data_IF_264167883998
#
_entry.id   IF_264167883998
#
_cell.length_a   1.000
_cell.length_b   1.000
_cell.length_c   1.000
_cell.angle_alpha   90.00
_cell.angle_beta   90.00
_cell.angle_gamma   90.00
#
_symmetry.space_group_name_H-M   'P 1'
#
loop_
_entity.id
_entity.type
_entity.pdbx_description
1 polymer ?
#
# COMPACT_ATOMS: atom_id res chain seq x y z
N UNK A 1 14.81 10.50 -16.83
CA UNK A 1 14.32 10.54 -18.75
C UNK A 1 13.00 10.77 -19.30
N UNK A 2 12.70 11.35 -19.76
CA UNK A 2 11.27 11.51 -20.22
C UNK A 2 11.40 10.49 -21.24
N UNK A 3 10.64 9.29 -21.20
CA UNK A 3 9.53 8.43 -21.96
C UNK A 3 9.08 9.79 -22.97
N UNK A 4 9.42 10.03 -24.11
CA UNK A 4 8.21 10.55 -25.17
C UNK A 4 8.73 9.29 -26.13
N UNK A 5 7.60 9.41 -26.19
CA UNK A 5 7.51 8.17 -27.59
C UNK A 5 7.59 8.89 -28.78
N UNK A 6 8.21 8.05 -30.37
CA UNK A 6 8.61 8.70 -30.97
C UNK A 6 7.46 7.86 -32.34
N UNK A 7 6.44 8.80 -33.07
CA UNK A 7 5.45 7.97 -34.24
C UNK A 7 6.84 7.64 -34.58
N UNK A 8 6.60 6.59 -35.24
CA UNK A 8 7.74 5.95 -36.68
C UNK A 8 7.05 6.31 -37.75
N UNK A 9 5.81 6.28 -37.97
CA UNK A 9 5.03 6.43 -39.52
C UNK A 9 3.64 7.07 -39.09
N UNK A 10 2.70 7.93 -39.16
CA UNK A 10 1.61 8.45 -39.17
C UNK A 10 1.23 9.03 -40.42
N UNK A 11 0.45 8.35 -41.56
CA UNK A 11 0.30 8.60 -42.59
C UNK A 11 -1.27 9.80 -42.87
N UNK A 12 -1.87 9.24 -41.98
CA UNK A 12 -3.18 9.30 -41.76
C UNK A 12 -3.32 11.05 -40.74
N UNK A 13 -2.21 11.45 -40.16
CA UNK A 13 -2.09 12.35 -38.84
C UNK A 13 -2.90 11.79 -37.61
N UNK A 14 -3.46 10.65 -37.69
CA UNK A 14 -4.45 10.46 -36.56
C UNK A 14 -3.90 10.46 -35.25
N UNK A 15 -2.30 10.27 -34.92
CA UNK A 15 -1.92 10.58 -33.35
C UNK A 15 -2.35 11.76 -32.96
N UNK A 16 -2.58 12.29 -31.94
CA UNK A 16 -2.44 13.24 -31.34
C UNK A 16 -0.94 13.47 -30.12
N UNK A 17 0.00 14.52 -30.18
CA UNK A 17 1.01 14.29 -29.08
C UNK A 17 0.33 14.25 -27.62
N UNK A 18 0.68 12.87 -27.15
CA UNK A 18 0.78 12.59 -26.02
C UNK A 18 2.05 12.62 -25.13
N UNK A 19 1.73 13.95 -24.27
CA UNK A 19 3.21 14.10 -23.26
C UNK A 19 3.02 13.09 -22.37
N UNK A 20 3.89 12.53 -21.71
CA UNK A 20 3.46 11.78 -20.63
C UNK A 20 4.19 12.47 -19.36
N UNK A 21 2.70 12.56 -18.85
CA UNK A 21 2.31 13.49 -17.78
C UNK A 21 3.13 13.38 -16.69
N UNK A 22 4.35 13.55 -16.05
CA UNK A 22 5.19 13.20 -15.07
C UNK A 22 3.92 12.93 -13.55
N UNK A 23 3.09 14.32 -13.67
CA UNK A 23 2.20 14.38 -12.34
C UNK A 23 1.49 13.05 -12.09
N UNK A 24 1.47 11.92 -13.20
CA UNK A 24 0.13 11.43 -12.86
C UNK A 24 0.60 10.23 -11.91
N UNK A 25 2.07 10.46 -11.36
CA UNK A 25 2.70 9.69 -10.50
C UNK A 25 3.21 10.85 -8.93
N UNK A 26 2.50 12.33 -9.24
CA UNK A 26 2.68 12.83 -7.95
C UNK A 26 1.73 12.39 -7.12
N UNK A 27 2.33 12.64 -5.78
CA UNK A 27 1.02 12.50 -4.32
C UNK A 27 1.11 13.81 -3.90
N UNK A 28 0.05 14.57 -3.70
CA UNK A 28 -0.41 15.49 -2.55
C UNK A 28 -0.24 14.97 -1.03
N UNK A 29 -0.51 15.90 -0.43
CA UNK A 29 -1.42 15.35 0.94
C UNK A 29 -2.60 15.31 0.75
N UNK A 30 -2.78 14.39 1.60
CA UNK A 30 -4.08 13.78 1.77
C UNK A 30 -5.18 14.15 1.87
N UNK A 31 -6.30 14.46 1.51
CA UNK A 31 -7.41 14.57 2.22
C UNK A 31 -8.12 13.71 3.35
N UNK A 32 -8.62 14.21 3.80
CA UNK A 32 -9.42 13.54 5.36
C UNK A 32 -10.23 12.21 4.57
N UNK A 33 -10.94 12.51 3.82
CA UNK A 33 -11.84 11.25 3.02
C UNK A 33 -10.78 10.52 2.38
N UNK A 34 -9.91 10.78 1.60
CA UNK A 34 -9.03 10.08 0.85
C UNK A 34 -8.41 9.11 1.79
N UNK A 35 -7.53 9.35 3.15
CA UNK A 35 -7.44 8.69 4.22
C UNK A 35 -8.63 7.97 4.99
N UNK A 36 -9.21 7.90 5.48
CA UNK A 36 -10.61 7.45 5.31
C UNK A 36 -10.70 6.59 4.57
N UNK A 37 -10.95 6.74 3.50
CA UNK A 37 -10.99 5.57 2.20
C UNK A 37 -9.84 4.43 2.28
N UNK A 38 -8.81 4.80 2.76
CA UNK A 38 -7.45 3.74 2.28
C UNK A 38 -7.68 2.95 3.91
N UNK A 39 -7.88 3.76 4.73
CA UNK A 39 -8.39 2.56 6.11
C UNK A 39 -9.06 2.07 6.08
N UNK A 40 -10.37 2.14 5.35
CA UNK A 40 -11.44 1.13 5.01
C UNK A 40 -11.26 -0.28 4.62
N UNK A 41 -10.77 0.37 3.07
CA UNK A 41 -10.07 -0.96 2.21
C UNK A 41 -9.11 -1.15 2.86
N UNK A 42 -7.83 -0.60 3.35
CA UNK A 42 -7.04 -2.03 3.96
C UNK A 42 -7.42 -2.88 5.09
N UNK A 43 -8.36 -2.49 5.93
CA UNK A 43 -9.25 -3.06 6.98
C UNK A 43 -9.60 -4.35 6.45
N UNK A 44 -10.94 -3.55 5.32
CA UNK A 44 -11.69 -4.29 4.83
C UNK A 44 -11.07 -6.02 4.33
N UNK A 45 -10.03 -5.50 3.32
CA UNK A 45 -9.34 -6.16 2.37
C UNK A 45 -8.31 -7.37 2.99
N UNK A 46 -8.18 -6.73 4.31
CA UNK A 46 -7.22 -7.73 5.43
C UNK A 46 -7.70 -8.97 5.69
N UNK A 47 -9.33 -8.92 5.97
CA UNK A 47 -10.19 -9.81 6.00
C UNK A 47 -10.24 -11.33 5.56
N UNK A 48 -10.15 -10.43 3.95
CA UNK A 48 -9.54 -11.54 2.61
C UNK A 48 -8.43 -12.54 2.60
N UNK A 49 -7.27 -11.59 2.74
CA UNK A 49 -6.29 -12.36 3.03
C UNK A 49 -6.58 -13.13 4.05
N UNK A 50 -7.12 -12.90 5.26
CA UNK A 50 -7.35 -14.17 6.41
C UNK A 50 -7.92 -15.17 5.75
N UNK A 51 -9.33 -15.04 5.20
CA UNK A 51 -10.20 -15.78 4.53
C UNK A 51 -9.41 -16.84 3.55
N UNK A 52 -8.23 -16.23 2.89
CA UNK A 52 -7.41 -16.56 1.66
C UNK A 52 -6.23 -18.20 2.61
N UNK A 53 -5.95 -17.29 3.86
CA UNK A 53 -4.62 -18.26 4.80
C UNK A 53 -5.60 -19.39 4.80
N UNK A 54 -6.23 -19.37 5.72
CA UNK A 54 -7.24 -19.96 6.80
C UNK A 54 -7.76 -21.26 5.07
N UNK A 55 -7.83 -20.88 4.28
CA UNK A 55 -7.94 -21.43 2.94
C UNK A 55 -7.02 -22.02 2.09
N UNK A 56 -5.98 -21.90 2.65
CA UNK A 56 -4.59 -22.43 2.26
C UNK A 56 -4.53 -22.13 0.57
N UNK A 57 -5.32 -20.72 0.26
CA UNK A 57 -5.20 -20.30 -0.99
C UNK A 57 -3.70 -19.14 -1.27
N UNK A 58 -2.87 -19.51 -1.48
CA UNK A 58 -1.84 -18.75 -1.37
C UNK A 58 -1.58 -17.67 -2.77
N UNK A 59 -2.13 -17.88 -3.86
CA UNK A 59 -2.20 -17.14 -4.69
C UNK A 59 -3.56 -15.87 -4.52
N UNK A 60 -4.57 -16.60 -4.18
CA UNK A 60 -5.53 -15.31 -4.30
C UNK A 60 -5.15 -14.86 -2.07
N UNK A 61 -4.65 -15.11 -1.42
CA UNK A 61 -3.74 -14.34 -0.42
C UNK A 61 -2.82 -13.47 -0.81
N UNK A 62 -2.04 -13.83 -1.92
CA UNK A 62 -0.73 -12.68 -1.83
C UNK A 62 -1.18 -11.47 -2.91
N UNK A 63 -2.41 -12.01 -4.04
CA UNK A 63 -3.01 -10.85 -4.11
C UNK A 63 -3.94 -9.89 -3.63
N UNK A 64 -4.60 -10.44 -2.47
CA UNK A 64 -5.16 -9.72 -1.88
C UNK A 64 -4.23 -7.98 -0.93
N UNK A 65 -2.91 -9.32 -0.37
CA UNK A 65 -2.11 -8.42 0.48
C UNK A 65 -1.39 -7.31 -0.16
N UNK A 66 -0.73 -8.21 -1.49
CA UNK A 66 0.39 -7.34 -2.02
C UNK A 66 -0.24 -6.22 -3.05
N UNK A 67 -1.11 -6.80 -3.67
CA UNK A 67 -2.09 -5.66 -4.41
C UNK A 67 -3.02 -4.41 -4.10
N UNK A 68 -3.70 -4.58 -2.87
CA UNK A 68 -4.29 -3.87 -1.83
C UNK A 68 -4.20 -3.56 -0.52
N UNK A 69 -3.38 -4.53 0.60
CA UNK A 69 -2.94 -4.17 2.06
C UNK A 69 -1.92 -3.37 1.58
N UNK A 70 -1.14 -3.74 0.75
CA UNK A 70 0.26 -3.46 0.98
C UNK A 70 1.01 -1.92 0.21
N UNK A 71 -0.40 -1.94 -0.67
CA UNK A 71 -0.52 -0.59 -1.15
C UNK A 71 -1.05 0.24 -0.78
N UNK A 72 -2.18 0.13 -0.28
CA UNK A 72 -2.29 0.80 1.10
C UNK A 72 -1.26 1.59 1.67
N UNK A 73 -0.61 0.31 2.63
CA UNK A 73 0.39 1.31 3.47
C UNK A 73 1.51 1.67 2.58
N UNK A 74 2.04 2.06 1.26
CA UNK A 74 2.49 2.31 0.27
C UNK A 74 1.92 3.84 -0.15
N UNK A 75 0.62 3.95 0.06
CA UNK A 75 -0.51 5.46 -0.14
C UNK A 75 -0.03 5.77 1.51
N UNK A 76 -0.68 5.39 2.16
CA UNK A 76 -0.06 6.33 3.42
C UNK A 76 1.48 6.59 3.37
N UNK A 77 3.12 5.86 3.54
CA UNK A 77 4.11 6.39 3.21
C UNK A 77 4.14 7.16 2.70
N UNK A 78 3.58 7.37 1.03
CA UNK A 78 3.62 8.82 0.23
C UNK A 78 2.98 9.77 0.69
N UNK A 79 1.72 9.65 1.43
CA UNK A 79 1.01 10.82 2.51
C UNK A 79 1.70 11.67 3.46
N UNK A 80 2.64 10.65 3.75
CA UNK A 80 3.87 10.82 5.11
C UNK A 80 4.76 11.93 4.50
N UNK A 81 5.18 11.45 3.55
CA UNK A 81 6.30 12.28 2.55
C UNK A 81 5.50 13.73 2.04
N UNK A 82 4.50 13.00 1.62
CA UNK A 82 4.25 14.55 0.49
C UNK A 82 3.51 15.51 1.95
N UNK A 83 3.38 15.55 3.14
CA UNK A 83 3.04 16.12 4.22
C UNK A 83 3.99 17.12 4.82
N UNK A 84 5.17 16.14 4.75
CA UNK A 84 6.17 16.87 5.13
C UNK A 84 7.13 17.53 4.00
N UNK A 85 7.22 17.71 2.55
CA UNK A 85 7.72 17.68 1.59
C UNK A 85 6.97 18.92 0.26
N UNK A 86 5.53 18.83 1.12
CA UNK A 86 4.58 18.98 -0.57
C UNK A 86 4.49 18.21 -1.85
N UNK A 87 4.20 18.19 -2.77
CA UNK A 87 3.53 17.47 -3.79
C UNK A 87 4.93 16.61 -4.64
N UNK A 88 4.91 15.84 -4.08
CA UNK A 88 6.51 14.42 -4.54
C UNK A 88 6.36 13.54 -5.89
N UNK A 89 7.05 13.40 -6.54
CA UNK A 89 6.97 12.43 -7.60
C UNK A 89 7.44 10.94 -6.73
N UNK A 90 6.75 10.05 -6.88
CA UNK A 90 6.70 8.65 -6.23
C UNK A 90 7.12 7.62 -7.21
N UNK A 91 7.20 8.03 -7.87
CA UNK A 91 7.34 7.68 -9.40
C UNK A 91 6.46 6.33 -9.98
N UNK A 92 5.81 5.53 -11.11
CA UNK A 92 5.02 4.25 -10.87
C UNK A 92 5.80 3.30 -10.36
N UNK A 93 4.57 2.44 -9.60
CA UNK A 93 4.44 1.71 -8.72
C UNK A 93 5.53 2.00 -7.16
N UNK A 94 5.76 3.28 -7.09
CA UNK A 94 6.39 3.59 -5.55
C UNK A 94 8.24 3.87 -5.85
N UNK A 95 8.57 3.49 -7.23
CA UNK A 95 10.06 3.27 -7.16
C UNK A 95 11.01 4.50 -7.01
N UNK A 96 10.43 5.48 -6.66
CA UNK A 96 11.05 6.89 -5.48
C UNK A 96 10.62 7.08 -4.38
N UNK A 97 9.54 6.38 -3.70
CA UNK A 97 8.85 6.50 -2.75
C UNK A 97 10.13 6.63 -0.88
N UNK A 98 10.93 5.41 -1.41
CA UNK A 98 11.97 5.25 -0.56
C UNK A 98 12.93 5.67 -0.41
N UNK A 99 13.16 6.76 -1.27
CA UNK A 99 14.27 7.99 -1.72
C UNK A 99 14.56 9.09 -0.23
N UNK A 100 13.03 9.09 -0.16
CA UNK A 100 12.24 10.48 0.56
C UNK A 100 12.08 9.99 2.24
N UNK A 101 12.32 8.69 2.24
CA UNK A 101 11.91 7.83 3.57
C UNK A 101 13.44 7.45 4.33
N UNK A 102 13.54 7.51 5.57
CA UNK A 102 14.41 6.80 6.38
C UNK A 102 15.22 5.55 5.71
N UNK A 103 16.70 5.18 6.13
CA UNK A 103 17.07 4.04 5.38
C UNK A 103 16.55 2.85 5.74
N UNK A 104 15.67 2.44 6.38
CA UNK A 104 15.86 1.09 7.37
C UNK A 104 13.88 1.36 6.65
N UNK A 105 13.57 1.87 6.37
CA UNK A 105 12.14 1.95 5.76
C UNK A 105 11.95 0.70 4.68
N UNK A 106 12.99 0.89 3.60
CA UNK A 106 12.77 0.18 2.67
C UNK A 106 12.74 -1.23 3.12
N UNK A 107 14.15 -1.31 4.17
CA UNK A 107 14.35 -2.81 4.75
C UNK A 107 12.92 -3.23 5.23
N UNK A 108 12.16 -2.51 5.70
CA UNK A 108 10.95 -2.65 6.82
C UNK A 108 10.32 -3.10 5.87
N UNK A 109 9.93 -2.52 4.74
CA UNK A 109 8.78 -2.68 3.66
C UNK A 109 9.40 -4.14 2.92
N UNK A 110 10.74 -4.17 2.45
CA UNK A 110 10.98 -5.34 1.52
C UNK A 110 10.80 -6.51 2.68
N UNK A 111 11.14 -6.74 4.14
CA UNK A 111 10.81 -7.67 4.79
C UNK A 111 9.63 -8.36 4.92
N UNK A 112 8.56 -7.65 4.46
CA UNK A 112 6.80 -7.75 3.93
C UNK A 112 6.71 -8.54 3.15
N UNK A 113 7.78 -8.90 2.18
CA UNK A 113 7.68 -9.28 0.41
C UNK A 113 7.96 -10.59 0.54
N UNK A 114 7.87 -11.14 1.17
CA UNK A 114 8.25 -13.23 1.47
C UNK A 114 6.63 -13.84 1.46
N UNK A 115 5.90 -13.87 0.58
CA UNK A 115 4.84 -14.72 0.09
C UNK A 115 5.34 -16.72 -0.67
N UNK A 116 6.48 -16.43 0.21
CA UNK A 116 6.72 -18.10 -0.41
C UNK A 116 5.88 -19.15 0.05
N UNK A 117 5.56 -18.91 0.81
CA UNK A 117 4.23 -19.83 2.15
C UNK A 117 3.11 -19.29 2.49
N UNK A 118 2.30 -19.80 3.04
CA UNK A 118 0.67 -19.63 4.04
C UNK A 118 1.79 -19.29 5.17
N UNK A 119 2.57 -19.69 5.50
CA UNK A 119 3.22 -19.06 6.77
C UNK A 119 4.04 -17.81 7.12
N UNK A 120 4.11 -17.50 5.68
CA UNK A 120 4.83 -16.67 5.31
C UNK A 120 4.00 -15.58 4.89
N UNK A 121 3.81 -15.77 4.40
CA UNK A 121 1.99 -14.54 3.68
C UNK A 121 1.75 -14.23 5.51
N UNK A 122 1.12 -15.27 6.26
CA UNK A 122 0.61 -15.21 7.52
C UNK A 122 1.71 -13.77 8.16
N UNK A 123 2.82 -14.36 8.50
CA UNK A 123 4.10 -13.74 9.16
C UNK A 123 3.67 -11.78 8.30
N UNK A 124 3.65 -11.43 7.12
CA UNK A 124 3.68 -10.46 6.07
C UNK A 124 2.40 -9.57 6.13
N UNK A 125 1.25 -10.56 6.63
CA UNK A 125 0.14 -10.16 6.59
C UNK A 125 -0.02 -9.20 8.45
N UNK A 126 0.63 -9.66 9.46
CA UNK A 126 0.45 -9.50 10.57
C UNK A 126 1.65 -8.18 10.80
N UNK A 127 2.62 -8.56 10.07
CA UNK A 127 3.36 -7.14 10.41
C UNK A 127 3.05 -6.17 9.34
N UNK A 128 2.74 -6.43 7.92
CA UNK A 128 1.76 -5.09 7.16
C UNK A 128 0.90 -4.84 8.26
N UNK A 129 -0.09 -5.07 9.16
CA UNK A 129 -1.27 -4.71 9.79
C UNK A 129 -0.51 -3.57 10.95
N UNK A 130 0.33 -4.56 11.78
CA UNK A 130 1.23 -3.69 12.70
C UNK A 130 1.57 -2.48 11.82
N UNK A 131 2.53 -2.37 11.04
CA UNK A 131 2.67 -1.04 10.49
C UNK A 131 2.37 -0.28 10.10
N UNK A 132 0.87 -0.49 9.10
CA UNK A 132 0.00 0.08 8.97
C UNK A 132 -0.62 1.00 9.76
N UNK A 133 -1.05 0.11 10.75
CA UNK A 133 -1.37 0.82 11.57
C UNK A 133 -0.44 1.94 13.09
N UNK A 134 0.77 1.93 12.91
CA UNK A 134 1.45 2.67 13.17
C UNK A 134 1.57 3.84 12.05
N UNK A 135 2.06 3.68 11.12
CA UNK A 135 1.95 5.07 10.15
C UNK A 135 0.34 5.82 9.84
N UNK A 136 -0.45 4.86 9.93
CA UNK A 136 -1.71 5.61 9.61
C UNK A 136 -2.33 6.38 10.81
N UNK A 137 -1.73 5.89 12.31
CA UNK A 137 -1.93 6.49 13.37
C UNK A 137 -0.86 8.41 13.42
N UNK A 138 -0.22 7.76 12.78
CA UNK A 138 1.01 8.95 12.84
C UNK A 138 0.85 10.16 11.77
N UNK A 139 0.23 9.61 10.74
CA UNK A 139 -0.45 10.57 9.66
C UNK A 139 -1.55 11.54 9.89
N UNK A 140 -2.29 10.27 10.64
CA UNK A 140 -4.12 10.73 11.12
C UNK A 140 -3.71 11.92 12.33
N UNK A 141 -2.54 11.51 13.43
CA UNK A 141 -2.03 13.04 14.27
C UNK A 141 -0.82 13.95 13.45
N UNK A 142 -0.73 13.69 12.85
CA UNK A 142 0.40 15.30 11.67
C UNK A 142 -0.66 15.77 11.05
N UNK A 143 -1.95 15.33 10.47
CA UNK A 143 -2.82 16.19 9.62
C UNK A 143 -4.28 16.39 10.49
N UNK A 144 -4.67 16.47 12.05
CA UNK A 144 -5.95 16.45 12.37
C UNK A 144 -7.22 15.63 12.00
N UNK A 145 -6.39 14.39 11.75
CA UNK A 145 -7.33 13.27 10.99
C UNK A 145 -8.04 12.58 12.22
N UNK A 146 -9.50 11.99 11.74
CA UNK A 146 -9.84 10.73 13.01
C UNK A 146 -8.99 9.23 12.30
N UNK A 147 -8.78 8.63 13.22
CA UNK A 147 -7.78 7.50 12.69
C UNK A 147 -9.06 6.17 13.79
N UNK A 148 -10.09 5.28 13.50
CA UNK A 148 -10.69 4.23 13.81
C UNK A 148 -9.83 3.12 14.59
N UNK A 149 -9.25 3.64 15.68
CA UNK A 149 -7.91 2.38 16.31
C UNK A 149 -9.18 1.39 16.88
N UNK A 150 -10.37 1.36 17.08
CA UNK A 150 -10.61 0.70 17.49
C UNK A 150 -10.98 -0.43 16.75
N UNK A 151 -11.41 -0.08 15.61
CA UNK A 151 -11.51 -0.85 14.16
C UNK A 151 -10.37 -1.90 13.96
N UNK A 152 -9.11 -0.90 13.67
CA UNK A 152 -7.91 -1.41 13.54
C UNK A 152 -7.63 -2.22 14.43
N UNK A 153 -7.54 -2.31 16.19
CA UNK A 153 -6.93 -3.35 17.47
C UNK A 153 -7.97 -4.67 17.07
N UNK A 154 -9.57 -3.99 16.77
CA UNK A 154 -10.16 -5.74 16.54
C UNK A 154 -9.88 -6.36 15.19
N UNK A 155 -9.29 -5.63 13.85
CA UNK A 155 -9.41 -6.47 12.86
C UNK A 155 -7.93 -7.08 13.37
N UNK A 156 -6.82 -6.79 13.99
CA UNK A 156 -5.65 -6.83 13.99
C UNK A 156 -5.64 -8.86 15.26
N UNK A 157 -6.56 -8.10 16.42
CA UNK A 157 -7.02 -9.58 17.13
C UNK A 157 -7.63 -10.79 16.19
N UNK A 158 -8.85 -10.00 15.16
CA UNK A 158 -9.29 -11.02 14.53
C UNK A 158 -8.61 -11.89 13.80
N UNK A 159 -7.44 -11.37 13.15
CA UNK A 159 -6.43 -12.00 11.86
C UNK A 159 -5.33 -12.95 13.16
N UNK A 160 -5.31 -12.38 14.13
CA UNK A 160 -4.74 -13.16 15.06
C UNK A 160 -4.93 -14.41 15.28
N UNK A 161 -6.26 -14.22 15.84
CA UNK A 161 -7.04 -15.76 16.54
C UNK A 161 -7.51 -16.21 14.79
N UNK A 162 -7.43 -16.03 13.82
CA UNK A 162 -8.22 -17.05 12.64
C UNK A 162 -7.32 -17.61 12.08
N UNK A 163 -5.64 -16.67 11.61
CA UNK A 163 -4.58 -17.78 11.59
C UNK A 163 -3.80 -18.78 12.51
N UNK A 164 -4.13 -18.37 13.72
CA UNK A 164 -3.56 -19.41 15.12
C UNK A 164 -4.40 -20.62 14.98
N UNK A 165 -6.18 -20.46 14.50
CA UNK A 165 -6.97 -21.42 14.83
C UNK A 165 -6.60 -22.70 13.09
N UNK A 166 -6.52 -21.91 12.32
CA UNK A 166 -6.58 -22.67 10.78
C UNK A 166 -5.61 -22.24 9.83
N UNK A 167 -4.43 -21.59 10.62
CA UNK A 167 -2.96 -21.60 9.47
C UNK A 167 -1.85 -22.56 9.82
N UNK A 168 -1.96 -23.37 10.94
CA UNK A 168 -0.88 -24.64 11.30
C UNK A 168 -1.60 -25.68 11.16
N UNK A 169 -2.16 -26.00 10.49
CA UNK A 169 -2.88 -27.57 9.91
C UNK A 169 -1.68 -27.83 8.58
#
# INVERSE_FOLDING_TARGET
>A
MKAGYTVLEDKMGLFETFSPSPERFWIHTASETDFKNSCNEFWWVSAYVVKGICRKQVIYATDHLYGICQQELLKVLAWQVASDKGTVDVGKNYKYLFNYLPTDKEKEFSDLLDFSSIDKITQSLLATMQLFHREAQRLAQKLDFDYDKEVAEKMIEYAEERVKKFGNN
#
